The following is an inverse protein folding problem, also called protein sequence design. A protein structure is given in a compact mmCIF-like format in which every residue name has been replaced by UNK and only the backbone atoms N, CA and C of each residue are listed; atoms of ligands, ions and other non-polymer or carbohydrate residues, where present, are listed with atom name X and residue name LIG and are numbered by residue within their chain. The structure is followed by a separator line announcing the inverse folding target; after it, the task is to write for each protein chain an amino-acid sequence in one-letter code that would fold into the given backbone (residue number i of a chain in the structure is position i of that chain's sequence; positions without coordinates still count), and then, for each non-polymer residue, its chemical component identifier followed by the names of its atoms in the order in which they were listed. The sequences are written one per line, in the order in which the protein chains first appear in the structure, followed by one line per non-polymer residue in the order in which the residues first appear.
data_IF_254635964437
#
_entry.id   IF_254635964437
#
_cell.length_a   1.000
_cell.length_b   1.000
_cell.length_c   1.000
_cell.angle_alpha   90.00
_cell.angle_beta   90.00
_cell.angle_gamma   90.00
#
_symmetry.space_group_name_H-M   'P 1'
#
loop_
_entity.id
_entity.type
_entity.pdbx_description
1 polymer ?
#
# COMPACT_ATOMS: atom_id res chain seq x y z
N UNK A 1 -8.10 11.74 -6.80
CA UNK A 1 -7.52 12.22 -5.78
C UNK A 1 -8.73 13.00 -5.10
N UNK A 2 -8.97 12.98 -3.63
CA UNK A 2 -9.63 14.21 -3.06
C UNK A 2 -8.50 14.56 -2.33
N UNK A 3 -8.59 16.35 -1.59
CA UNK A 3 -7.55 17.26 -0.87
C UNK A 3 -8.62 17.82 0.13
N UNK A 4 -8.38 17.73 1.37
CA UNK A 4 -9.37 18.21 2.55
C UNK A 4 -7.89 18.94 3.30
N UNK A 5 -7.83 20.12 4.07
CA UNK A 5 -7.57 20.57 4.60
C UNK A 5 -7.50 20.79 6.35
N UNK A 6 -6.74 20.65 6.84
CA UNK A 6 -7.43 20.25 8.34
C UNK A 6 -6.29 21.28 9.92
N UNK A 7 -6.71 21.96 10.49
CA UNK A 7 -5.80 22.75 10.89
C UNK A 7 -5.56 22.21 12.05
N UNK A 8 -4.42 22.09 12.77
CA UNK A 8 -3.75 21.29 13.98
C UNK A 8 -3.63 22.03 14.83
N UNK A 9 -3.15 23.09 14.73
CA UNK A 9 -2.16 23.75 15.71
C UNK A 9 -2.61 25.59 15.40
N UNK A 10 -2.27 26.62 16.23
CA UNK A 10 -2.60 27.84 15.96
C UNK A 10 -1.54 28.76 17.16
N UNK A 11 -0.54 29.29 17.07
CA UNK A 11 0.09 29.99 17.64
C UNK A 11 0.64 31.19 17.10
N UNK A 12 -0.13 32.42 17.60
CA UNK A 12 0.00 34.20 17.53
C UNK A 12 -0.17 33.94 16.15
N UNK A 13 0.12 35.02 14.91
CA UNK A 13 -0.43 34.37 13.47
C UNK A 13 -0.19 32.95 12.49
N UNK A 14 0.58 32.76 13.33
CA UNK A 14 1.09 31.07 12.67
C UNK A 14 -0.08 29.87 12.91
N UNK A 15 -0.63 29.03 12.11
CA UNK A 15 -1.26 28.12 11.45
C UNK A 15 -0.62 27.05 10.80
N UNK A 16 -0.72 25.93 11.36
CA UNK A 16 -0.15 24.40 11.22
C UNK A 16 -1.19 23.71 10.86
N UNK A 17 -1.14 23.35 9.11
CA UNK A 17 -2.29 22.67 8.70
C UNK A 17 -1.38 21.64 8.30
N UNK A 18 -2.81 19.78 8.24
CA UNK A 18 -2.20 18.85 7.33
C UNK A 18 -3.19 18.58 6.13
N UNK A 19 -2.83 18.41 5.30
CA UNK A 19 -3.00 18.25 4.01
C UNK A 19 -3.58 16.44 4.12
N UNK A 20 -5.04 16.61 4.00
CA UNK A 20 -5.26 15.12 4.13
C UNK A 20 -5.62 15.16 2.39
N UNK A 21 -5.00 13.75 2.43
CA UNK A 21 -4.85 13.01 0.86
C UNK A 21 -5.36 11.66 0.94
N UNK A 22 -6.70 11.94 0.12
CA UNK A 22 -7.46 10.42 0.25
C UNK A 22 -7.78 10.13 -1.33
N UNK A 23 -7.58 9.00 -1.91
CA UNK A 23 -7.54 7.93 -3.29
C UNK A 23 -9.13 7.65 -2.98
N UNK A 24 -9.78 8.50 -3.40
CA UNK A 24 -11.19 7.55 -3.66
C UNK A 24 -11.36 6.83 -5.19
N UNK A 25 -10.07 6.52 -5.68
CA UNK A 25 -10.18 5.26 -7.10
C UNK A 25 -9.46 4.08 -6.60
N UNK A 26 -9.19 3.71 -7.66
CA UNK A 26 -9.17 1.93 -7.72
C UNK A 26 -7.79 1.54 -8.02
N UNK A 27 -7.24 2.87 -8.53
CA UNK A 27 -5.60 2.81 -8.67
C UNK A 27 -4.95 3.31 -7.97
N UNK A 28 -3.44 2.69 -7.80
CA UNK A 28 -2.79 3.51 -6.98
C UNK A 28 -2.29 4.71 -7.37
N UNK A 29 -1.96 5.81 -6.36
CA UNK A 29 -1.35 6.91 -6.84
C UNK A 29 0.53 7.08 -6.87
N UNK A 30 1.17 6.96 -7.56
CA UNK A 30 2.48 6.77 -7.58
C UNK A 30 3.21 8.41 -7.40
N UNK A 31 2.18 9.45 -7.97
CA UNK A 31 3.15 10.92 -7.58
C UNK A 31 1.44 11.66 -7.78
N UNK A 32 1.98 12.85 -7.29
CA UNK A 32 0.28 14.02 -7.41
C UNK A 32 1.51 14.96 -7.06
N UNK A 33 1.30 16.31 -8.41
CA UNK A 33 1.41 18.06 -8.46
C UNK A 33 0.17 18.20 -7.08
N UNK A 34 0.32 19.14 -6.59
CA UNK A 34 -0.77 19.83 -6.10
C UNK A 34 -0.61 21.09 -6.32
N UNK A 35 -1.38 22.38 -6.52
CA UNK A 35 -1.47 23.85 -6.76
C UNK A 35 -1.63 24.20 -5.65
N UNK A 36 -1.31 25.36 -4.97
CA UNK A 36 -1.31 26.05 -4.13
C UNK A 36 -2.03 27.13 -4.13
N UNK A 37 -3.19 27.83 -4.21
CA UNK A 37 -3.76 28.85 -4.39
C UNK A 37 -3.81 30.00 -3.52
N UNK A 38 -2.82 30.79 -2.92
CA UNK A 38 -2.59 31.53 -1.74
C UNK A 38 -3.53 33.02 -1.90
N UNK A 39 -3.95 33.05 -0.74
CA UNK A 39 -4.47 34.88 -0.75
C UNK A 39 -3.42 35.84 -0.78
N UNK A 40 -3.51 37.30 -1.25
CA UNK A 40 -2.43 38.15 -0.92
C UNK A 40 -1.75 38.38 0.04
N UNK A 41 -2.38 37.77 1.51
CA UNK A 41 -1.99 38.00 2.66
C UNK A 41 -1.11 36.44 3.44
N UNK A 42 -1.26 35.61 2.46
CA UNK A 42 -0.99 34.01 2.87
C UNK A 42 1.03 33.76 2.84
N UNK A 43 1.49 33.45 4.06
CA UNK A 43 2.87 33.49 3.34
C UNK A 43 3.46 31.41 4.38
N UNK A 44 3.60 30.87 3.24
CA UNK A 44 4.14 29.36 4.00
C UNK A 44 5.47 29.46 4.50
N UNK A 45 5.65 29.59 5.67
CA UNK A 45 6.64 29.55 6.66
C UNK A 45 7.43 28.15 6.51
N UNK A 46 7.02 26.83 6.54
CA UNK A 46 7.42 25.69 6.82
C UNK A 46 6.54 25.12 6.26
N UNK A 47 7.32 23.37 5.25
CA UNK A 47 6.35 22.29 4.73
C UNK A 47 6.72 21.24 5.43
N UNK A 48 6.16 19.52 5.33
CA UNK A 48 6.88 18.78 5.39
C UNK A 48 5.85 18.22 4.09
N UNK A 49 7.15 16.70 3.96
CA UNK A 49 6.67 15.69 2.15
C UNK A 49 6.07 16.50 1.35
N UNK A 50 5.99 17.91 0.91
CA UNK A 50 6.25 18.63 0.06
C UNK A 50 7.42 19.41 -0.79
N UNK A 51 7.96 19.08 -1.67
CA UNK A 51 8.52 19.43 -2.55
C UNK A 51 8.33 20.61 -3.32
N UNK A 52 8.81 21.83 -3.56
CA UNK A 52 8.45 23.53 -3.99
C UNK A 52 8.60 22.76 -5.25
N UNK A 53 8.12 23.33 -6.34
CA UNK A 53 8.27 22.91 -8.22
C UNK A 53 9.19 24.22 -8.80
N UNK A 54 9.29 24.10 -10.06
CA UNK A 54 9.93 25.17 -10.67
C UNK A 54 8.99 26.88 -10.57
N UNK A 55 7.91 25.83 -10.82
CA UNK A 55 6.42 27.02 -10.42
C UNK A 55 6.62 27.56 -9.10
N UNK A 56 6.05 29.02 -9.19
CA UNK A 56 5.84 29.74 -7.93
C UNK A 56 4.83 29.32 -6.39
N UNK A 57 4.16 28.66 -7.26
CA UNK A 57 2.67 27.80 -6.62
C UNK A 57 2.65 26.37 -6.56
N UNK A 58 3.05 25.95 -7.09
CA UNK A 58 3.45 24.21 -7.10
C UNK A 58 4.25 23.48 -5.76
N UNK A 59 3.64 22.13 -5.93
CA UNK A 59 4.64 21.66 -4.79
C UNK A 59 3.67 19.92 -4.59
N UNK A 60 5.37 19.69 -5.15
CA UNK A 60 5.04 17.95 -5.75
C UNK A 60 5.83 16.59 -4.48
N UNK A 61 4.37 16.23 -4.71
CA UNK A 61 4.74 14.81 -3.40
C UNK A 61 5.75 13.98 -3.70
N UNK A 62 6.85 13.50 -2.45
CA UNK A 62 8.32 13.09 -2.43
C UNK A 62 7.98 11.70 -3.33
N UNK A 63 8.94 11.48 -4.58
CA UNK A 63 8.54 10.30 -5.31
C UNK A 63 8.51 9.51 -4.45
N UNK A 64 9.10 8.53 -3.61
CA UNK A 64 8.51 7.59 -3.11
C UNK A 64 7.48 7.81 -1.94
N UNK A 65 6.57 8.75 -2.35
CA UNK A 65 4.91 8.63 -1.36
C UNK A 65 4.36 7.92 -2.37
N UNK A 66 3.27 7.15 -1.87
CA UNK A 66 2.27 6.23 -2.74
C UNK A 66 1.15 6.06 -1.80
N UNK A 67 -0.07 6.70 -2.77
CA UNK A 67 -1.67 6.58 -1.94
C UNK A 67 -2.00 4.91 -2.59
N UNK A 68 -2.22 4.17 -1.86
CA UNK A 68 -2.58 3.33 -2.08
C UNK A 68 -4.37 3.16 -2.57
N UNK A 69 -5.22 2.21 -2.99
CA UNK A 69 -6.63 2.10 -2.75
C UNK A 69 -7.39 2.48 -1.86
N UNK A 70 -8.29 3.75 -2.11
CA UNK A 70 -8.93 4.10 -0.94
C UNK A 70 -8.70 4.25 0.78
N UNK A 71 -6.83 4.22 0.23
CA UNK A 71 -6.04 4.88 1.10
C UNK A 71 -6.17 6.41 1.94
N UNK A 72 -5.94 7.08 3.16
CA UNK A 72 -6.32 8.19 3.36
C UNK A 72 -4.53 8.95 4.11
N UNK A 73 -3.80 9.40 4.04
CA UNK A 73 -2.89 10.20 4.70
C UNK A 73 -2.77 11.10 4.83
N UNK A 74 -1.91 11.78 6.18
CA UNK A 74 -2.11 12.86 6.66
C UNK A 74 -0.84 13.49 7.50
N UNK A 75 0.33 12.71 6.33
CA UNK A 75 1.41 13.01 7.09
C UNK A 75 1.45 14.34 5.87
N UNK A 76 1.51 14.87 5.52
CA UNK A 76 1.60 15.77 4.46
C UNK A 76 1.23 17.10 4.96
N UNK A 77 2.06 18.56 5.48
CA UNK A 77 1.10 19.66 5.27
C UNK A 77 1.90 21.08 5.50
N UNK A 78 1.55 21.85 5.93
CA UNK A 78 2.50 23.20 5.97
C UNK A 78 2.00 24.03 7.37
N UNK A 79 2.77 24.93 7.62
CA UNK A 79 2.49 25.83 8.15
C UNK A 79 2.80 27.23 7.58
N UNK A 80 2.11 27.80 7.95
CA UNK A 80 1.18 29.63 7.36
C UNK A 80 0.67 30.68 8.03
N UNK A 81 1.38 31.61 7.84
CA UNK A 81 0.81 32.98 8.16
C UNK A 81 -0.54 33.57 7.57
N UNK A 82 -1.77 34.20 7.85
CA UNK A 82 -2.14 34.77 7.13
C UNK A 82 -3.82 33.75 7.16
N UNK A 83 -4.47 34.10 5.42
CA UNK A 83 -5.41 32.81 5.18
C UNK A 83 -5.07 31.62 4.63
N UNK A 84 -5.48 30.92 5.27
CA UNK A 84 -4.84 29.31 4.71
C UNK A 84 -5.15 28.91 3.16
N UNK A 85 -4.30 28.61 2.76
CA UNK A 85 -4.37 28.62 0.85
C UNK A 85 -5.26 27.25 1.02
N UNK A 86 -5.79 27.72 -0.54
CA UNK A 86 -6.61 26.39 -0.93
C UNK A 86 -6.08 25.61 -2.07
N UNK A 87 -5.88 24.25 -1.72
CA UNK A 87 -5.43 23.04 -2.30
C UNK A 87 -6.05 22.32 -3.18
N UNK A 88 -5.54 22.15 -4.61
CA UNK A 88 -6.29 21.23 -5.57
C UNK A 88 -5.02 20.37 -6.08
N UNK A 89 -5.62 19.27 -6.49
CA UNK A 89 -4.45 18.30 -7.72
C UNK A 89 -4.62 19.08 -8.54
N UNK A 90 -3.45 19.26 -8.78
CA UNK A 90 -2.81 19.68 -10.64
C UNK A 90 -2.39 18.45 -11.43
N UNK A 91 -1.70 17.43 -10.97
CA UNK A 91 -1.15 16.34 -11.83
C UNK A 91 -1.67 15.28 -10.57
N UNK A 92 -1.91 14.00 -11.26
CA UNK A 92 -1.67 12.82 -11.10
C UNK A 92 -1.37 11.93 -11.99
N UNK A 93 -0.19 11.00 -11.31
CA UNK A 93 0.13 9.61 -11.98
C UNK A 93 -0.23 8.60 -11.27
N UNK A 94 -0.59 8.01 -12.24
CA UNK A 94 -1.76 6.17 -11.14
C UNK A 94 0.05 5.61 -11.31
N UNK A 95 -0.24 4.99 -10.52
CA UNK A 95 1.35 3.94 -10.81
C UNK A 95 0.42 3.33 -12.25
N UNK A 96 1.68 2.56 -13.05
CA UNK A 96 1.44 1.94 -14.42
C UNK A 96 1.26 0.37 -13.86
N UNK A 97 0.18 0.18 -13.74
CA UNK A 97 -0.62 -0.98 -13.71
C UNK A 97 0.64 -2.23 -14.65
N UNK A 98 1.50 -2.47 -14.40
CA UNK A 98 1.72 -3.33 -14.87
C UNK A 98 1.07 -4.79 -14.77
N UNK A 99 -0.14 -4.84 -14.12
CA UNK A 99 -0.71 -5.84 -13.95
C UNK A 99 -1.30 -6.87 -14.65
N UNK A 100 -0.64 -6.89 -15.95
CA UNK A 100 -1.03 -7.62 -17.19
C UNK A 100 0.44 -7.71 -18.14
N UNK A 101 1.70 -7.32 -17.61
CA UNK A 101 2.62 -7.97 -18.27
C UNK A 101 3.89 -8.69 -17.06
N UNK A 102 3.94 -9.71 -16.52
CA UNK A 102 4.64 -10.61 -16.13
C UNK A 102 5.44 -11.24 -17.22
N UNK A 103 6.42 -10.56 -17.57
CA UNK A 103 7.57 -11.46 -18.09
C UNK A 103 7.74 -12.60 -17.33
N UNK A 104 7.31 -13.68 -18.20
CA UNK A 104 7.73 -15.09 -17.32
C UNK A 104 8.96 -15.05 -17.83
N UNK A 105 10.09 -15.05 -16.32
CA UNK A 105 11.20 -16.21 -15.94
C UNK A 105 10.80 -17.11 -15.88
N UNK A 106 10.48 -17.78 -17.04
CA UNK A 106 10.59 -19.20 -17.25
C UNK A 106 11.71 -19.77 -16.99
N UNK A 107 11.59 -20.34 -15.32
CA UNK A 107 12.50 -21.48 -14.86
C UNK A 107 11.48 -22.50 -15.07
N UNK A 108 11.59 -23.32 -16.32
CA UNK A 108 10.56 -24.67 -16.52
C UNK A 108 11.18 -25.68 -15.38
N UNK A 109 10.65 -26.16 -14.87
CA UNK A 109 10.66 -27.79 -14.82
C UNK A 109 9.53 -27.75 -13.27
N UNK A 110 8.52 -29.02 -13.84
CA UNK A 110 7.82 -29.33 -12.84
C UNK A 110 8.24 -30.00 -11.63
N UNK A 111 7.28 -29.20 -10.85
CA UNK A 111 7.50 -30.81 -9.16
C UNK A 111 8.93 -29.80 -8.57
N UNK A 112 8.78 -28.51 -8.02
CA UNK A 112 9.80 -28.56 -7.04
C UNK A 112 10.04 -27.30 -6.34
N UNK A 113 9.01 -26.58 -5.57
CA UNK A 113 9.72 -25.15 -5.56
C UNK A 113 10.59 -24.89 -4.83
N UNK A 114 12.04 -24.55 -5.40
CA UNK A 114 13.23 -24.57 -5.06
C UNK A 114 13.14 -22.92 -4.68
N UNK A 115 13.26 -22.70 -3.95
CA UNK A 115 13.56 -21.29 -2.87
C UNK A 115 12.46 -20.39 -2.15
N UNK A 116 11.23 -20.98 -2.44
CA UNK A 116 10.07 -20.36 -2.05
C UNK A 116 8.91 -21.15 -1.21
N UNK A 117 8.34 -21.34 0.09
CA UNK A 117 7.54 -22.07 0.13
C UNK A 117 6.48 -20.83 1.26
N UNK A 118 4.99 -21.63 1.11
CA UNK A 118 4.45 -20.49 1.70
C UNK A 118 3.57 -21.49 2.47
N UNK A 119 2.94 -21.74 3.54
CA UNK A 119 1.81 -22.38 4.20
C UNK A 119 1.01 -21.41 5.31
N UNK A 120 0.15 -22.42 5.79
CA UNK A 120 -0.94 -21.70 6.59
C UNK A 120 -1.31 -22.36 7.69
N UNK A 121 -0.77 -21.59 9.14
CA UNK A 121 -0.89 -21.69 9.94
C UNK A 121 -2.31 -21.56 10.72
N UNK A 122 -2.72 -22.23 11.34
CA UNK A 122 -3.86 -22.06 12.40
C UNK A 122 -3.28 -21.26 14.30
N UNK A 123 -3.61 -20.14 14.32
CA UNK A 123 -2.83 -19.86 15.54
C UNK A 123 -3.95 -19.52 16.36
N UNK A 124 -5.34 -19.26 16.38
CA UNK A 124 -6.44 -19.37 16.96
C UNK A 124 -7.28 -19.74 16.50
N UNK A 125 -8.99 -20.53 17.25
CA UNK A 125 -10.04 -20.98 16.60
C UNK A 125 -10.89 -20.65 17.97
N UNK A 126 -11.80 -20.31 17.52
CA UNK A 126 -13.62 -19.64 17.96
C UNK A 126 -14.19 -20.48 17.70
N UNK A 127 -14.33 -22.00 17.25
CA UNK A 127 -15.21 -22.65 17.03
C UNK A 127 -15.92 -22.23 15.40
N UNK A 128 -16.50 -21.22 15.16
CA UNK A 128 -16.92 -21.04 14.16
C UNK A 128 -15.77 -20.13 13.01
N UNK A 129 -15.10 -19.62 13.88
CA UNK A 129 -14.00 -18.89 13.40
C UNK A 129 -12.49 -19.20 13.09
N UNK A 130 -11.39 -18.85 13.07
CA UNK A 130 -10.04 -19.11 13.11
C UNK A 130 -9.44 -18.17 12.57
N UNK A 131 -7.93 -17.53 13.29
CA UNK A 131 -6.82 -17.07 13.10
C UNK A 131 -6.38 -17.69 12.35
N UNK A 132 -6.14 -17.10 10.73
CA UNK A 132 -5.01 -17.83 10.07
C UNK A 132 -3.60 -17.26 9.85
N UNK A 133 -2.26 -17.77 10.07
CA UNK A 133 -1.32 -16.90 9.53
C UNK A 133 -1.20 -17.36 8.29
N UNK A 134 -0.62 -16.67 7.13
CA UNK A 134 -0.10 -17.19 6.02
C UNK A 134 1.38 -16.92 6.25
N UNK A 135 2.37 -18.27 6.62
CA UNK A 135 4.11 -18.19 6.91
C UNK A 135 4.78 -18.09 5.35
N UNK A 136 5.24 -17.14 4.81
CA UNK A 136 6.31 -17.35 3.79
C UNK A 136 7.78 -17.65 4.44
N UNK A 137 8.36 -18.55 3.77
CA UNK A 137 9.85 -19.12 3.99
C UNK A 137 10.32 -18.65 2.69
N UNK A 138 11.37 -17.94 2.51
CA UNK A 138 12.87 -17.87 1.43
C UNK A 138 13.84 -18.68 2.01
N UNK A 139 13.52 -20.43 0.62
CA UNK A 139 14.26 -21.08 0.74
C UNK A 139 15.61 -21.03 -0.09
N UNK A 140 15.69 -19.26 -0.64
CA UNK A 140 16.67 -19.11 -1.88
C UNK A 140 17.45 -18.08 -1.14
N UNK A 141 18.32 -17.62 -2.25
CA UNK A 141 19.94 -17.25 -1.87
C UNK A 141 20.01 -15.52 -2.16
N UNK A 142 18.47 -15.20 -2.47
CA UNK A 142 18.35 -13.74 -2.92
C UNK A 142 17.04 -13.12 -2.36
N UNK A 143 17.14 -11.57 -2.31
CA UNK A 143 16.09 -11.33 -1.60
C UNK A 143 14.54 -11.63 -2.26
N UNK A 144 13.50 -11.76 -1.74
CA UNK A 144 12.49 -11.35 -2.46
C UNK A 144 11.71 -10.15 -2.29
N UNK A 145 11.25 -9.16 -3.46
CA UNK A 145 10.48 -8.27 -2.96
C UNK A 145 9.21 -7.95 -3.26
N UNK A 146 8.67 -9.17 -4.02
CA UNK A 146 6.82 -9.55 -4.28
C UNK A 146 6.88 -10.31 -4.44
N UNK A 147 5.59 -11.08 -3.60
CA UNK A 147 5.10 -12.71 -3.52
C UNK A 147 3.54 -12.22 -3.97
N UNK A 148 3.25 -12.84 -5.06
CA UNK A 148 2.05 -12.95 -5.27
C UNK A 148 1.43 -14.67 -5.30
N UNK A 149 -0.03 -15.36 -4.39
CA UNK A 149 0.06 -16.19 -3.95
C UNK A 149 -1.92 -16.51 -3.78
N UNK A 150 -2.50 -17.42 -4.01
CA UNK A 150 -3.95 -17.86 -4.72
C UNK A 150 -4.27 -18.61 -2.93
N UNK A 151 -5.64 -17.87 -2.41
CA UNK A 151 -5.99 -18.61 -1.44
C UNK A 151 -7.12 -19.15 -2.02
N UNK A 152 -7.35 -20.93 -2.18
CA UNK A 152 -8.30 -21.51 -3.22
C UNK A 152 -8.91 -21.87 -1.63
N UNK A 153 -10.46 -21.41 -1.45
CA UNK A 153 -11.35 -21.94 0.07
C UNK A 153 -12.36 -22.48 -0.43
N UNK A 154 -12.91 -23.49 0.39
CA UNK A 154 -13.91 -24.40 0.01
C UNK A 154 -15.65 -23.52 -0.12
N UNK A 155 -16.43 -24.52 -0.36
CA UNK A 155 -17.55 -23.30 -0.92
C UNK A 155 -18.60 -22.47 0.08
N UNK A 156 -17.79 -23.09 1.27
CA UNK A 156 -18.45 -22.31 2.17
C UNK A 156 -17.69 -21.99 3.27
N UNK A 157 -16.79 -21.70 3.03
CA UNK A 157 -15.69 -20.74 3.39
C UNK A 157 -15.65 -19.29 3.21
N UNK A 158 -15.66 -18.32 4.00
CA UNK A 158 -15.26 -16.79 3.69
C UNK A 158 -14.45 -16.21 4.07
N UNK A 159 -13.75 -15.31 4.46
CA UNK A 159 -12.52 -14.71 4.79
C UNK A 159 -13.12 -13.34 4.70
N UNK A 160 -13.35 -13.35 6.33
CA UNK A 160 -14.00 -11.97 6.92
C UNK A 160 -13.24 -10.61 6.94
N UNK A 161 -11.80 -11.06 7.22
CA UNK A 161 -10.71 -10.06 7.41
C UNK A 161 -9.47 -10.02 7.17
N UNK A 162 -8.99 -9.24 6.74
CA UNK A 162 -7.17 -9.94 6.24
C UNK A 162 -6.27 -8.81 6.80
N UNK A 163 -5.22 -9.00 6.98
CA UNK A 163 -4.08 -7.74 7.49
C UNK A 163 -2.77 -8.61 6.40
N UNK A 164 -2.13 -7.12 6.24
CA UNK A 164 -0.96 -7.17 5.08
C UNK A 164 -0.78 -8.19 3.87
N UNK A 165 -1.98 -8.33 3.31
CA UNK A 165 -2.23 -8.49 1.95
C UNK A 165 -3.33 -7.99 1.58
N UNK A 166 -3.15 -7.75 0.15
CA UNK A 166 -4.16 -7.02 -0.75
C UNK A 166 -4.38 -7.80 -1.69
N UNK A 167 -5.76 -8.36 -1.95
CA UNK A 167 -6.53 -9.29 -2.85
C UNK A 167 -6.65 -8.86 -4.33
N UNK A 168 -6.18 -9.18 -5.49
CA UNK A 168 -6.39 -9.17 -6.39
C UNK A 168 -7.61 -9.07 -7.23
N UNK A 169 -8.41 -8.29 -7.92
CA UNK A 169 -9.59 -8.61 -8.56
C UNK A 169 -9.71 -9.72 -9.28
N UNK A 170 -10.72 -10.72 -8.98
CA UNK A 170 -11.52 -11.62 -9.94
C UNK A 170 -10.55 -13.15 -9.54
N UNK A 171 -9.76 -13.24 -8.42
CA UNK A 171 -9.38 -14.93 -8.68
C UNK A 171 -8.91 -15.19 -7.49
N UNK A 172 -9.02 -15.02 -6.02
CA UNK A 172 -8.67 -15.53 -4.82
C UNK A 172 -7.31 -15.21 -4.47
N UNK A 173 -6.83 -14.56 -5.74
CA UNK A 173 -4.78 -13.91 -5.90
C UNK A 173 -4.81 -12.87 -4.54
N UNK A 174 -3.72 -13.10 -4.13
CA UNK A 174 -3.55 -11.88 -2.67
C UNK A 174 -1.83 -11.68 -3.79
N UNK A 175 -1.47 -10.27 -2.86
CA UNK A 175 -0.10 -10.37 -2.66
C UNK A 175 0.27 -9.26 -1.71
N UNK A 176 1.30 -9.58 -1.43
CA UNK A 176 2.29 -8.94 -0.05
C UNK A 176 2.08 -7.49 -0.31
N UNK A 177 2.49 -6.37 0.62
CA UNK A 177 2.37 -5.47 0.49
C UNK A 177 3.92 -5.27 0.43
N UNK A 178 4.18 -4.42 -0.39
CA UNK A 178 5.14 -3.71 -1.17
C UNK A 178 6.93 -3.47 -0.06
N UNK A 179 6.69 -3.16 1.07
CA UNK A 179 7.19 -3.33 1.87
C UNK A 179 7.80 -4.75 2.95
N UNK A 180 7.07 -5.47 2.64
CA UNK A 180 7.05 -7.16 2.72
C UNK A 180 8.35 -7.78 1.92
N UNK A 181 9.95 -7.86 2.53
CA UNK A 181 11.03 -7.78 1.87
C UNK A 181 11.18 -9.27 2.66
N UNK A 182 11.31 -10.79 2.00
CA UNK A 182 11.63 -11.91 2.50
C UNK A 182 12.73 -11.86 2.32
N UNK A 183 13.85 -12.49 3.12
CA UNK A 183 15.16 -12.53 3.23
C UNK A 183 15.74 -14.26 2.92
N UNK A 184 16.52 -14.35 2.42
CA UNK A 184 17.08 -16.24 2.55
C UNK A 184 17.00 -16.37 3.94
N UNK A 185 16.44 -17.45 3.92
CA UNK A 185 16.46 -18.27 5.35
C UNK A 185 15.46 -17.54 6.27
N UNK A 186 15.12 -16.63 6.26
CA UNK A 186 13.63 -16.12 7.13
C UNK A 186 12.38 -16.61 6.79
N UNK A 187 11.66 -16.42 7.72
CA UNK A 187 10.25 -16.85 7.81
C UNK A 187 9.29 -15.54 8.04
N UNK A 188 8.75 -15.21 6.94
CA UNK A 188 7.78 -13.77 7.08
C UNK A 188 6.43 -14.58 7.73
N UNK A 189 5.82 -14.23 8.73
CA UNK A 189 4.70 -14.27 9.32
C UNK A 189 3.81 -13.40 9.60
N UNK A 190 3.80 -12.05 9.23
CA UNK A 190 3.04 -10.74 9.83
C UNK A 190 1.74 -10.48 8.24
N UNK A 191 1.11 -11.71 8.34
CA UNK A 191 0.65 -11.98 7.17
C UNK A 191 -0.69 -12.86 7.59
N UNK A 192 -2.11 -12.45 7.60
CA UNK A 192 -2.82 -13.04 7.84
C UNK A 192 -4.64 -12.74 7.84
N UNK A 193 -5.35 -13.45 7.85
CA UNK A 193 -6.72 -13.24 7.76
C UNK A 193 -7.74 -14.23 9.02
N UNK A 194 -8.66 -13.69 9.24
CA UNK A 194 -9.58 -14.41 9.56
C UNK A 194 -11.07 -15.35 8.35
N UNK A 195 -11.08 -16.41 9.10
CA UNK A 195 -11.68 -17.44 8.03
C UNK A 195 -12.84 -18.03 9.07
N UNK A 196 -13.85 -17.70 7.98
CA UNK A 196 -15.38 -18.93 8.70
C UNK A 196 -15.25 -19.83 8.10
N UNK A 197 -15.44 -21.04 8.27
CA UNK A 197 -15.86 -22.71 7.61
C UNK A 197 -14.09 -22.88 7.57
N UNK A 198 -14.29 -24.59 6.40
CA UNK A 198 -13.09 -25.37 6.72
C UNK A 198 -11.40 -24.29 6.12
N UNK A 199 -10.72 -25.10 6.35
CA UNK A 199 -9.23 -24.09 6.04
C UNK A 199 -9.19 -24.13 4.90
N UNK A 200 -8.56 -23.28 4.23
CA UNK A 200 -8.38 -23.10 2.63
C UNK A 200 -6.89 -23.67 2.64
N UNK A 201 -6.54 -23.85 0.93
CA UNK A 201 -5.29 -24.08 0.40
C UNK A 201 -4.53 -23.14 0.22
N UNK A 202 -3.16 -23.10 -0.41
CA UNK A 202 -2.02 -21.99 -1.09
C UNK A 202 -1.41 -22.47 -2.70
N UNK A 203 -2.71 -23.04 -3.11
CA UNK A 203 -1.60 -24.21 -4.25
C UNK A 203 -0.71 -23.41 -5.40
N UNK A 204 -0.93 -22.21 -5.30
CA UNK A 204 0.14 -21.13 -6.20
C UNK A 204 0.70 -20.06 -5.64
N UNK A 205 1.89 -19.74 -5.76
CA UNK A 205 2.84 -18.91 -5.58
C UNK A 205 3.51 -18.43 -6.83
N UNK A 206 3.69 -16.77 -6.73
CA UNK A 206 4.71 -16.48 -7.44
C UNK A 206 5.53 -15.57 -7.19
N UNK A 207 6.99 -15.16 -7.45
CA UNK A 207 8.10 -14.04 -6.66
C UNK A 207 8.75 -13.15 -7.79
N UNK A 208 9.05 -12.46 -7.38
CA UNK A 208 10.53 -11.75 -7.67
C UNK A 208 10.95 -10.87 -6.79
N UNK A 209 12.48 -11.76 -7.27
CA UNK A 209 13.67 -10.68 -6.75
C UNK A 209 13.55 -9.22 -6.41
N UNK A 210 14.72 -9.17 -5.44
CA UNK A 210 15.03 -7.54 -5.99
C UNK A 210 17.07 -8.22 -6.56
#
# INVERSE_FOLDING_TARGET
MKVEIETKNSWGSHKQASIILKNIGQRHICSAALKFILANDTKIFNKWNLKKSNATDEYVLPESWILEDFEERRDTGFVVTGTPPKIAPLSIRFCDSNDDEIAECDGSSRNNNAGFSVKLEEKHDWGDKSEITVVFKNLGTKDICYSRFKITKEKNAEILTKWNMKKLKKSGDYILPTWAKLRPGVEFRYTGFILSGPLPTVPRIKHKYC
#
